data_IF_187551537292
#
_entry.id   IF_187551537292
#
_cell.length_a   1.000
_cell.length_b   1.000
_cell.length_c   1.000
_cell.angle_alpha   90.00
_cell.angle_beta   90.00
_cell.angle_gamma   90.00
#
_symmetry.space_group_name_H-M   'P 1'
#
loop_
_entity.id
_entity.type
_entity.pdbx_description
1 polymer ?
#
# COMPACT_ATOMS: atom_id res chain seq x y z
N UNK A 1 7.77 -16.81 20.98
CA UNK A 1 7.86 -17.73 19.72
C UNK A 1 6.66 -16.83 19.05
N UNK A 2 5.36 -15.65 19.13
CA UNK A 2 5.02 -15.01 18.92
C UNK A 2 5.61 -13.81 17.50
N UNK A 3 6.13 -13.03 17.73
CA UNK A 3 6.60 -12.21 17.31
C UNK A 3 7.19 -12.57 15.79
N UNK A 4 8.21 -13.64 15.91
CA UNK A 4 8.70 -14.15 14.47
C UNK A 4 7.89 -14.64 13.42
N UNK A 5 6.44 -15.01 13.75
CA UNK A 5 5.83 -15.50 12.58
C UNK A 5 5.09 -14.22 12.00
N UNK A 6 5.13 -13.43 12.44
CA UNK A 6 4.48 -11.77 11.34
C UNK A 6 5.39 -11.80 10.59
N UNK A 7 6.50 -11.68 11.26
CA UNK A 7 8.09 -11.38 10.14
C UNK A 7 8.60 -12.56 8.95
N UNK A 8 8.12 -13.53 9.48
CA UNK A 8 8.26 -14.78 8.34
C UNK A 8 7.73 -14.56 7.10
N UNK A 9 6.64 -13.92 7.16
CA UNK A 9 5.69 -13.66 5.46
C UNK A 9 6.51 -12.52 4.66
N UNK A 10 7.19 -12.02 5.12
CA UNK A 10 7.89 -11.02 4.26
C UNK A 10 8.49 -11.31 3.58
N UNK A 11 8.21 -12.45 2.25
CA UNK A 11 9.34 -12.85 1.18
C UNK A 11 9.44 -11.12 0.22
N UNK A 12 10.77 -11.07 0.55
CA UNK A 12 11.63 -9.66 0.70
C UNK A 12 11.48 -9.49 -0.74
N UNK A 13 11.06 -8.48 -1.59
CA UNK A 13 11.11 -7.87 -2.59
C UNK A 13 11.69 -6.85 -1.58
N UNK A 14 13.33 -6.01 -2.69
CA UNK A 14 14.06 -5.01 -2.37
C UNK A 14 12.82 -4.07 -1.65
N UNK A 15 11.51 -3.53 -1.86
CA UNK A 15 11.09 -2.50 -1.41
C UNK A 15 10.06 -3.21 -0.01
N UNK A 16 10.27 -4.16 0.20
CA UNK A 16 9.60 -4.55 1.52
C UNK A 16 7.71 -4.39 1.20
N UNK A 17 7.50 -4.54 -0.01
CA UNK A 17 5.75 -4.73 -0.26
C UNK A 17 5.43 -5.92 0.72
N UNK A 18 4.58 -5.87 1.30
CA UNK A 18 3.91 -7.17 2.14
C UNK A 18 3.40 -7.90 0.99
N UNK A 19 3.61 -9.08 0.63
CA UNK A 19 2.28 -9.73 -0.55
C UNK A 19 1.08 -9.89 0.36
N UNK A 20 0.39 -9.56 -0.31
CA UNK A 20 -1.06 -9.67 -0.83
C UNK A 20 -1.29 -11.35 0.25
N UNK A 21 -2.72 -11.86 1.16
CA UNK A 21 -2.19 -12.82 1.89
C UNK A 21 -2.42 -13.82 0.74
N UNK A 22 -3.68 -13.52 -0.41
CA UNK A 22 -4.47 -14.17 -1.42
C UNK A 22 -2.78 -14.64 -2.28
N UNK A 23 -1.99 -13.76 -2.42
CA UNK A 23 -0.68 -13.68 -3.16
C UNK A 23 0.17 -15.27 -3.09
N UNK A 24 0.11 -14.86 -1.08
CA UNK A 24 1.15 -15.82 -0.73
C UNK A 24 0.58 -17.92 -1.12
N UNK A 25 -0.76 -18.03 -1.61
CA UNK A 25 -1.17 -19.31 -1.84
C UNK A 25 -0.47 -20.01 -3.27
N UNK A 26 -0.05 -18.56 -3.91
CA UNK A 26 1.24 -19.22 -5.19
C UNK A 26 2.36 -19.56 -5.09
N UNK A 27 2.47 -19.28 -3.51
CA UNK A 27 4.30 -19.65 -3.28
C UNK A 27 3.77 -20.87 -2.30
N UNK A 28 3.16 -21.70 -3.03
CA UNK A 28 2.94 -23.41 -2.32
C UNK A 28 2.37 -23.26 -0.89
N UNK A 29 2.08 -24.76 -1.06
CA UNK A 29 1.12 -25.29 0.38
C UNK A 29 1.81 -24.74 1.70
N UNK A 30 3.10 -24.88 1.69
CA UNK A 30 3.38 -23.98 3.11
C UNK A 30 3.08 -22.78 3.42
N UNK A 31 3.44 -21.67 2.43
CA UNK A 31 2.84 -20.10 2.45
C UNK A 31 1.56 -20.16 2.42
N UNK A 32 0.46 -21.46 1.54
CA UNK A 32 -0.44 -20.94 1.67
C UNK A 32 -1.64 -21.24 3.14
N UNK A 33 -0.75 -22.71 3.20
CA UNK A 33 -1.14 -22.40 5.06
C UNK A 33 -1.11 -21.60 6.10
N UNK A 34 0.12 -20.82 5.74
CA UNK A 34 0.36 -19.70 6.68
C UNK A 34 -0.50 -18.97 6.08
N UNK A 35 -1.04 -18.62 5.22
CA UNK A 35 -1.73 -17.37 4.68
C UNK A 35 -3.13 -17.81 5.66
N UNK A 36 -3.63 -18.75 5.21
CA UNK A 36 -4.84 -19.53 6.12
C UNK A 36 -5.08 -18.56 7.53
N UNK A 37 -3.89 -19.67 7.92
CA UNK A 37 -3.45 -19.59 9.90
C UNK A 37 -3.50 -17.94 10.33
N UNK A 38 -3.18 -16.98 9.47
CA UNK A 38 -3.17 -15.92 9.37
C UNK A 38 -4.62 -15.24 9.50
N UNK A 39 -5.55 -15.28 8.68
CA UNK A 39 -6.77 -15.39 8.26
C UNK A 39 -7.19 -15.46 9.84
N UNK A 40 -7.42 -17.14 10.03
CA UNK A 40 -8.13 -17.75 11.03
C UNK A 40 -7.72 -16.93 12.22
N UNK A 41 -6.41 -16.69 12.57
CA UNK A 41 -5.86 -15.52 13.66
C UNK A 41 -6.58 -14.08 13.87
N UNK A 42 -6.53 -13.49 12.37
CA UNK A 42 -7.74 -11.89 12.55
C UNK A 42 -8.34 -12.20 13.11
N UNK A 43 -9.74 -13.39 12.54
CA UNK A 43 -10.86 -13.95 12.61
C UNK A 43 -11.15 -14.09 14.43
N UNK A 44 -10.06 -14.59 14.96
CA UNK A 44 -10.63 -15.03 16.24
C UNK A 44 -9.43 -13.66 17.12
N UNK A 45 -9.33 -12.74 16.82
CA UNK A 45 -8.18 -11.26 17.62
C UNK A 45 -8.72 -10.42 16.81
N UNK A 46 -10.06 -10.09 16.13
CA UNK A 46 -10.70 -8.53 15.74
C UNK A 46 -9.21 -7.33 16.69
N UNK A 47 -9.34 -7.25 17.48
CA UNK A 47 -8.67 -6.32 18.06
C UNK A 47 -7.27 -6.52 17.55
N UNK A 48 -6.01 -7.28 17.31
CA UNK A 48 -5.25 -7.38 16.45
C UNK A 48 -5.24 -6.54 15.00
N UNK A 49 -6.67 -6.42 14.18
CA UNK A 49 -6.38 -5.85 13.34
C UNK A 49 -6.52 -3.96 13.19
N UNK A 50 -5.41 -3.34 12.35
CA UNK A 50 -5.13 -2.49 12.22
C UNK A 50 -5.62 -1.82 10.82
N UNK A 51 -6.15 -0.73 10.36
CA UNK A 51 -6.64 0.47 9.28
C UNK A 51 -4.65 0.67 8.67
N UNK A 52 -4.57 0.16 7.72
CA UNK A 52 -3.59 0.51 6.74
C UNK A 52 -3.83 1.55 5.75
N UNK A 53 -3.69 3.20 5.93
CA UNK A 53 -3.41 3.81 5.01
C UNK A 53 -3.52 3.79 3.70
N UNK A 54 -4.49 4.01 2.57
CA UNK A 54 -4.16 3.51 1.74
C UNK A 54 -4.20 4.87 0.68
N UNK A 55 -3.49 5.09 0.10
CA UNK A 55 -2.70 6.83 -0.82
C UNK A 55 -2.64 6.53 -2.03
N UNK A 56 -2.36 7.36 -2.82
CA UNK A 56 -1.89 7.63 -4.34
C UNK A 56 -1.60 8.93 -4.88
N UNK A 57 -0.44 8.66 -5.15
CA UNK A 57 0.34 8.06 -5.29
C UNK A 57 2.17 7.59 -4.06
N UNK A 58 1.87 6.22 -4.90
CA UNK A 58 2.92 5.74 -3.46
C UNK A 58 4.43 6.89 -4.03
N UNK A 59 5.14 7.46 -3.08
CA UNK A 59 6.24 7.95 -3.13
C UNK A 59 7.60 7.33 -2.50
N UNK A 60 8.43 7.86 -2.90
CA UNK A 60 10.01 7.39 -2.39
C UNK A 60 10.71 8.72 -2.33
N UNK A 61 10.58 9.28 -1.44
CA UNK A 61 11.53 11.30 -1.39
C UNK A 61 12.29 11.12 -0.08
N UNK A 62 13.06 11.88 -0.79
CA UNK A 62 14.74 12.09 0.56
C UNK A 62 15.66 13.01 -0.10
N UNK A 63 16.86 12.79 0.43
CA UNK A 63 18.00 13.37 -0.18
C UNK A 63 19.49 12.69 -0.46
N UNK A 64 20.02 12.67 -1.32
CA UNK A 64 21.13 12.02 -2.22
C UNK A 64 22.14 12.70 -1.23
N UNK A 65 23.35 11.85 -1.07
CA UNK A 65 25.00 12.06 -0.83
C UNK A 65 25.11 13.25 -1.25
N UNK A 66 25.15 13.90 -1.95
CA UNK A 66 25.13 15.38 -2.70
C UNK A 66 24.38 16.51 -2.21
N UNK A 67 23.10 15.77 -1.86
CA UNK A 67 22.68 17.18 -0.59
C UNK A 67 21.13 17.47 -1.64
N UNK A 68 21.16 16.95 -2.62
CA UNK A 68 19.64 17.11 -3.82
C UNK A 68 18.57 16.37 -3.20
N UNK A 69 17.31 16.95 -2.79
CA UNK A 69 16.01 16.70 -2.67
C UNK A 69 15.60 15.96 -3.69
N UNK A 70 15.22 14.55 -3.85
CA UNK A 70 14.33 13.92 -4.97
C UNK A 70 13.37 13.09 -4.38
N UNK A 71 12.36 13.20 -5.28
CA UNK A 71 11.11 12.17 -5.52
C UNK A 71 10.94 11.30 -6.30
N UNK A 72 10.56 9.95 -6.42
CA UNK A 72 10.67 8.77 -6.94
C UNK A 72 9.67 7.88 -6.94
N UNK A 73 8.65 7.07 -7.95
CA UNK A 73 8.34 5.87 -7.60
C UNK A 73 9.12 4.81 -7.52
N UNK A 74 8.55 3.65 -7.39
CA UNK A 74 9.31 2.32 -6.78
C UNK A 74 9.71 1.91 -7.81
N UNK A 75 9.42 1.94 -9.18
CA UNK A 75 10.74 1.41 -10.18
C UNK A 75 11.74 2.62 -10.59
N UNK A 76 11.58 3.91 -10.19
CA UNK A 76 12.41 5.10 -10.84
C UNK A 76 13.39 4.74 -9.61
N UNK A 77 13.26 4.23 -8.07
CA UNK A 77 13.91 3.99 -7.48
C UNK A 77 15.07 2.81 -7.50
N UNK A 78 14.50 1.59 -7.86
CA UNK A 78 14.76 -0.02 -7.72
C UNK A 78 15.39 0.44 -8.90
N UNK A 79 15.69 1.21 -10.07
CA UNK A 79 16.28 1.14 -11.48
C UNK A 79 17.19 2.53 -11.04
N UNK A 80 17.39 3.16 -9.73
CA UNK A 80 18.28 4.13 -9.12
C UNK A 80 18.35 5.72 -10.01
N UNK A 81 17.12 5.83 -10.70
CA UNK A 81 16.88 7.03 -11.62
C UNK A 81 16.22 8.45 -10.33
N UNK A 82 16.54 9.43 -10.20
CA UNK A 82 16.37 10.03 -9.22
C UNK A 82 15.51 12.03 -9.93
N UNK A 83 14.41 12.19 -9.81
CA UNK A 83 14.30 13.17 -10.32
C UNK A 83 14.45 14.21 -8.79
N UNK A 84 14.96 15.29 -9.39
CA UNK A 84 15.25 16.19 -8.20
C UNK A 84 14.27 17.48 -8.74
N UNK A 85 13.19 17.58 -9.62
CA UNK A 85 12.64 18.41 -9.87
C UNK A 85 11.29 17.79 -10.47
N UNK A 86 9.96 18.13 -10.33
CA UNK A 86 8.65 18.01 -10.76
C UNK A 86 8.90 17.68 -12.65
N UNK A 87 9.59 18.74 -13.26
CA UNK A 87 9.44 18.88 -14.56
C UNK A 87 9.96 16.83 -15.00
N UNK A 88 11.64 17.22 -14.24
CA UNK A 88 12.51 15.77 -14.12
C UNK A 88 11.53 14.35 -14.27
N UNK A 89 10.86 14.47 -13.24
CA UNK A 89 10.18 13.43 -12.69
C UNK A 89 8.93 13.56 -14.09
N UNK A 90 8.66 14.42 -14.38
CA UNK A 90 7.40 14.12 -15.62
C UNK A 90 8.20 13.47 -17.43
N UNK A 91 9.29 14.49 -17.32
CA UNK A 91 10.32 14.04 -18.29
C UNK A 91 10.80 12.53 -18.47
N UNK A 92 10.76 12.45 -17.30
CA UNK A 92 11.03 10.62 -17.51
C UNK A 92 9.99 9.59 -17.56
N UNK A 93 8.57 9.98 -16.38
CA UNK A 93 7.26 9.20 -16.98
C UNK A 93 7.09 9.08 -18.12
N UNK A 94 7.14 10.06 -18.50
CA UNK A 94 6.42 10.61 -20.20
C UNK A 94 7.38 9.85 -21.01
N UNK A 95 8.40 9.37 -21.13
CA UNK A 95 9.71 8.92 -22.12
C UNK A 95 8.84 7.22 -22.03
N UNK A 96 9.01 6.96 -19.97
CA UNK A 96 8.70 5.60 -20.41
C UNK A 96 7.00 5.06 -20.70
N UNK A 97 6.62 5.82 -20.61
CA UNK A 97 4.76 5.70 -21.07
C UNK A 97 4.64 5.64 -22.49
N UNK A 98 5.81 6.01 -23.52
CA UNK A 98 5.62 6.07 -24.59
C UNK A 98 4.66 7.61 -24.97
N UNK A 99 4.62 8.77 -24.39
CA UNK A 99 4.18 9.93 -24.69
C UNK A 99 2.98 10.51 -23.30
N UNK A 100 2.11 9.14 -23.06
CA UNK A 100 1.08 9.19 -22.08
C UNK A 100 1.04 9.83 -21.02
N UNK A 101 0.66 11.14 -21.00
CA UNK A 101 0.81 12.31 -20.14
C UNK A 101 -0.43 11.65 -18.60
N UNK A 102 0.23 12.31 -17.45
CA UNK A 102 -0.66 11.73 -16.40
C UNK A 102 -0.81 13.25 -15.83
N UNK A 103 -1.81 14.24 -16.10
CA UNK A 103 -1.49 15.92 -15.71
C UNK A 103 -2.00 15.89 -14.34
N UNK A 104 -2.74 15.08 -14.09
CA UNK A 104 -3.31 14.81 -12.46
C UNK A 104 -1.99 14.85 -11.41
N UNK A 105 -1.58 13.60 -12.16
CA UNK A 105 0.33 13.32 -11.25
C UNK A 105 0.80 13.95 -10.93
N UNK A 106 0.83 15.00 -12.34
CA UNK A 106 2.22 15.85 -12.34
C UNK A 106 1.70 17.15 -11.49
N UNK A 107 0.38 17.63 -11.48
CA UNK A 107 0.12 18.41 -10.88
C UNK A 107 -0.13 18.37 -9.41
N UNK A 108 -0.22 17.12 -8.98
CA UNK A 108 -0.35 16.73 -7.36
C UNK A 108 1.86 16.89 -6.82
N UNK A 109 2.14 16.31 -7.54
CA UNK A 109 3.62 16.60 -7.81
C UNK A 109 4.67 17.68 -7.55
N UNK A 110 3.99 18.85 -8.24
CA UNK A 110 4.25 20.33 -8.24
C UNK A 110 3.93 21.01 -6.82
N UNK A 111 2.96 20.89 -6.34
CA UNK A 111 2.49 21.25 -5.29
C UNK A 111 2.92 20.62 -3.86
N UNK A 112 3.03 19.48 -3.98
CA UNK A 112 3.69 18.89 -2.68
C UNK A 112 5.28 18.42 -2.94
N UNK A 113 6.13 19.26 -3.69
CA UNK A 113 7.46 19.22 -3.93
C UNK A 113 8.06 19.99 -3.06
N UNK A 114 8.14 21.07 -2.92
CA UNK A 114 8.68 22.02 -1.79
C UNK A 114 8.12 21.87 -0.39
N UNK A 115 7.05 21.58 0.11
CA UNK A 115 6.45 21.53 1.13
C UNK A 115 7.05 20.04 1.38
N UNK A 116 7.17 18.97 0.96
CA UNK A 116 8.02 17.17 0.68
C UNK A 116 9.66 17.92 1.20
N UNK A 117 10.35 18.77 0.37
CA UNK A 117 11.80 18.91 0.76
C UNK A 117 12.03 19.62 2.01
N UNK A 118 10.69 20.81 2.20
CA UNK A 118 10.62 20.73 3.64
C UNK A 118 10.91 20.18 4.78
N UNK A 119 10.15 19.36 4.66
CA UNK A 119 9.96 18.51 5.30
C UNK A 119 10.88 17.57 5.44
N UNK A 120 11.92 17.00 4.98
CA UNK A 120 12.89 16.32 5.08
C UNK A 120 13.51 17.22 5.69
N UNK A 121 13.89 18.30 5.42
CA UNK A 121 14.84 19.05 5.79
C UNK A 121 16.75 19.04 5.45
N UNK A 122 17.34 18.61 6.16
CA UNK A 122 18.83 18.05 5.86
C UNK A 122 18.78 16.33 6.75
N UNK A 123 18.01 15.48 6.73
CA UNK A 123 17.31 14.35 6.57
C UNK A 123 18.58 13.36 5.55
N UNK A 124 18.90 12.50 6.27
CA UNK A 124 19.68 11.61 4.95
C UNK A 124 18.73 10.52 4.71
N UNK A 125 19.10 9.66 3.83
CA UNK A 125 18.48 8.47 2.90
C UNK A 125 16.86 8.98 2.32
N UNK A 126 16.02 7.96 2.76
CA UNK A 126 14.80 8.29 1.77
C UNK A 126 13.47 7.55 2.49
N UNK A 127 12.32 8.67 2.33
CA UNK A 127 11.40 7.66 3.27
C UNK A 127 10.77 7.23 1.99
N UNK A 128 9.51 6.26 2.28
CA UNK A 128 8.84 5.56 1.37
C UNK A 128 7.09 5.57 2.37
N UNK A 129 6.61 6.37 1.48
CA UNK A 129 4.70 6.57 1.79
C UNK A 129 3.78 6.80 0.78
N UNK A 130 3.00 6.77 1.43
CA UNK A 130 1.48 7.10 0.07
C UNK A 130 0.82 8.40 0.48
N UNK A 131 0.72 9.09 -0.93
CA UNK A 131 0.53 10.73 -0.69
C UNK A 131 -1.59 10.40 -0.59
N UNK A 132 -1.42 11.31 0.58
CA UNK A 132 -3.15 11.03 0.76
C UNK A 132 -4.20 12.56 0.39
N UNK A 133 -3.06 13.43 0.77
CA UNK A 133 -4.00 15.03 -0.39
C UNK A 133 -2.50 15.96 -0.53
N UNK A 134 -2.84 16.68 -2.13
CA UNK A 134 -1.93 17.27 -2.10
C UNK A 134 -2.34 18.41 -2.24
N UNK A 135 -3.59 18.90 -1.60
CA UNK A 135 -4.18 20.52 -1.60
C UNK A 135 -4.79 20.76 -0.48
N UNK A 136 -4.52 21.85 0.42
CA UNK A 136 -5.64 22.29 1.47
C UNK A 136 -7.00 21.62 1.54
N UNK A 137 -7.44 21.07 2.56
CA UNK A 137 -8.95 20.40 2.33
C UNK A 137 -9.26 21.44 3.37
N UNK A 138 -10.87 21.75 3.04
CA UNK A 138 -11.53 22.36 3.79
C UNK A 138 -12.56 21.47 4.14
N UNK A 139 -12.83 21.55 5.65
CA UNK A 139 -14.24 20.70 5.98
C UNK A 139 -15.71 20.95 5.36
N UNK A 140 -16.11 19.68 5.76
CA UNK A 140 -17.40 19.76 5.35
C UNK A 140 -18.39 19.63 6.52
N UNK A 141 -19.45 20.24 6.91
CA UNK A 141 -20.15 19.41 8.18
C UNK A 141 -19.02 19.07 9.04
N UNK A 142 -18.04 19.86 9.17
CA UNK A 142 -17.58 19.34 10.72
C UNK A 142 -16.35 18.93 10.32
N UNK A 143 -16.35 17.83 9.46
CA UNK A 143 -15.46 16.68 8.30
C UNK A 143 -14.82 17.04 7.69
N UNK A 144 -13.15 16.92 7.80
CA UNK A 144 -12.50 17.00 6.53
C UNK A 144 -12.57 14.87 5.68
N UNK A 145 -13.16 15.33 4.78
CA UNK A 145 -13.71 14.10 3.29
C UNK A 145 -12.41 14.20 1.98
N UNK A 146 -11.72 12.83 1.73
CA UNK A 146 -10.66 12.82 0.90
C UNK A 146 -11.11 10.98 0.53
N UNK A 147 -10.36 10.78 -0.68
CA UNK A 147 -10.38 9.89 -1.11
C UNK A 147 -8.89 9.87 -1.87
N UNK A 148 -7.93 9.31 -1.51
CA UNK A 148 -6.79 9.63 -2.02
C UNK A 148 -6.86 8.46 -3.38
N UNK A 149 -7.39 7.21 -2.91
CA UNK A 149 -7.02 5.80 -4.16
C UNK A 149 -8.89 5.42 -3.80
N UNK A 150 -8.81 4.27 -3.16
CA UNK A 150 -10.80 3.43 -3.28
C UNK A 150 -10.66 3.72 -1.94
N UNK A 151 -10.63 4.26 -0.60
CA UNK A 151 -11.02 4.42 0.29
C UNK A 151 -11.14 5.85 0.56
N UNK A 152 -12.42 6.24 1.20
CA UNK A 152 -12.64 7.65 1.29
C UNK A 152 -12.60 7.36 2.83
N UNK A 153 -12.28 8.65 3.33
CA UNK A 153 -11.55 9.28 4.86
C UNK A 153 -12.44 10.20 5.37
N UNK A 154 -13.03 9.81 6.56
CA UNK A 154 -13.69 10.74 6.69
C UNK A 154 -12.75 10.90 8.44
N UNK A 155 -12.84 12.36 8.57
CA UNK A 155 -12.14 12.86 9.98
C UNK A 155 -12.67 14.40 10.59
N UNK A 156 -12.81 13.85 11.98
CA UNK A 156 -13.46 15.21 12.37
C UNK A 156 -12.72 16.38 12.68
N UNK A 157 -12.99 17.48 11.96
CA UNK A 157 -12.17 18.98 12.11
C UNK A 157 -11.19 19.18 13.31
N UNK A 158 -11.98 18.82 14.51
CA UNK A 158 -11.63 18.94 15.94
C UNK A 158 -11.25 18.14 16.53
N UNK A 159 -10.55 16.93 15.84
CA UNK A 159 -9.86 15.87 16.25
C UNK A 159 -8.41 16.35 16.10
N UNK A 160 -7.59 15.72 16.67
CA UNK A 160 -5.83 16.10 16.94
C UNK A 160 -5.67 15.61 15.50
N UNK A 161 -6.02 14.79 14.97
CA UNK A 161 -5.80 14.72 13.20
C UNK A 161 -6.20 15.63 12.87
N UNK A 162 -7.57 15.66 12.75
CA UNK A 162 -8.40 16.85 11.61
C UNK A 162 -7.51 18.56 12.06
N UNK A 163 -7.11 18.89 13.27
CA UNK A 163 -6.26 20.03 13.60
C UNK A 163 -5.11 19.99 12.66
N UNK A 164 -4.47 18.77 12.18
CA UNK A 164 -3.48 18.81 11.61
C UNK A 164 -3.43 18.85 10.25
N UNK A 165 -4.60 18.09 9.42
CA UNK A 165 -4.96 18.57 8.32
C UNK A 165 -5.28 19.54 7.68
N UNK A 166 -6.14 20.27 8.80
CA UNK A 166 -6.45 21.84 8.39
C UNK A 166 -5.24 23.03 8.44
N UNK A 167 -4.19 22.43 8.66
CA UNK A 167 -3.03 23.40 8.57
C UNK A 167 -2.36 23.09 7.66
N UNK A 168 -2.45 21.85 6.88
CA UNK A 168 -1.46 21.23 6.22
C UNK A 168 -1.70 21.54 4.47
N UNK A 169 -1.21 21.27 3.78
CA UNK A 169 -1.52 21.55 1.80
C UNK A 169 -0.88 20.13 1.50
N UNK A 170 -1.09 19.50 2.46
CA UNK A 170 -0.45 18.03 1.52
C UNK A 170 -0.74 16.94 3.07
N UNK A 171 -0.57 15.68 2.72
CA UNK A 171 -0.37 15.00 3.53
C UNK A 171 -0.38 13.32 3.34
N UNK A 172 1.02 12.70 3.62
CA UNK A 172 1.67 11.43 3.19
C UNK A 172 1.72 10.48 4.45
N UNK A 173 1.57 9.15 4.38
CA UNK A 173 1.73 8.45 5.36
C UNK A 173 3.10 7.82 5.32
N UNK A 174 3.90 7.66 6.13
CA UNK A 174 5.57 7.05 6.10
C UNK A 174 5.09 5.84 6.80
N UNK A 175 5.47 4.91 5.55
CA UNK A 175 5.94 3.42 5.97
C UNK A 175 7.26 3.05 6.27
N UNK A 176 8.30 3.37 5.53
CA UNK A 176 9.54 2.83 5.60
C UNK A 176 10.64 3.79 5.29
N UNK A 177 11.33 3.27 5.95
CA UNK A 177 12.84 4.61 5.25
C UNK A 177 14.01 3.58 4.73
N UNK A 178 14.95 4.38 4.10
CA UNK A 178 15.75 3.90 3.36
C UNK A 178 17.01 4.29 3.85
N UNK A 179 18.32 3.84 4.89
CA UNK A 179 19.24 4.85 4.68
C UNK A 179 20.22 5.01 3.89
N UNK A 180 19.71 4.69 2.49
CA UNK A 180 20.56 5.55 0.93
C UNK A 180 19.55 4.17 0.06
N UNK A 181 19.62 5.14 -0.89
CA UNK A 181 18.91 3.96 -2.18
C UNK A 181 19.28 3.03 -2.51
N UNK A 182 20.19 1.93 -1.86
CA UNK A 182 20.63 0.66 -1.84
C UNK A 182 20.30 -0.26 -0.89
N UNK A 183 19.93 0.74 0.57
CA UNK A 183 19.90 0.09 1.46
C UNK A 183 18.79 -1.13 1.85
N UNK A 184 17.93 -1.74 2.49
CA UNK A 184 16.73 -2.19 3.16
C UNK A 184 15.99 -1.57 3.53
N UNK A 185 14.68 -1.54 2.94
CA UNK A 185 13.65 -1.16 4.17
C UNK A 185 13.77 -1.25 4.96
N UNK A 186 13.34 -0.28 6.04
CA UNK A 186 13.04 -0.20 7.80
C UNK A 186 11.55 0.34 7.78
N UNK A 187 11.10 -0.37 9.05
CA UNK A 187 10.05 0.46 9.46
C UNK A 187 10.31 2.37 10.03
N UNK A 188 9.74 2.76 9.43
CA UNK A 188 9.90 4.27 10.02
C UNK A 188 9.28 4.39 10.88
N UNK A 189 10.22 4.95 12.31
CA UNK A 189 10.20 4.94 13.41
C UNK A 189 9.67 6.54 14.36
N UNK A 190 9.07 7.33 13.04
CA UNK A 190 8.46 8.32 13.33
C UNK A 190 9.96 9.77 13.18
N UNK A 191 11.14 9.46 13.45
CA UNK A 191 12.44 9.72 13.06
C UNK A 191 12.74 10.90 11.86
N UNK A 192 13.49 11.93 11.65
CA UNK A 192 13.93 12.55 10.57
C UNK A 192 13.18 13.14 9.45
N UNK A 193 11.89 13.36 9.88
CA UNK A 193 11.20 14.13 8.96
C UNK A 193 10.16 15.26 10.04
N UNK A 194 10.04 16.46 9.48
CA UNK A 194 9.43 17.31 10.38
C UNK A 194 8.20 17.63 9.98
N UNK A 195 7.63 17.40 11.47
CA UNK A 195 6.37 17.01 11.61
C UNK A 195 5.60 17.51 11.86
N UNK A 196 6.46 19.27 11.84
CA UNK A 196 5.80 21.10 12.29
C UNK A 196 5.46 21.35 11.31
N UNK A 197 5.75 21.39 10.02
CA UNK A 197 5.54 21.88 9.07
C UNK A 197 4.70 21.75 8.31
N UNK A 198 4.27 22.22 6.53
CA UNK A 198 3.27 22.34 5.81
C UNK A 198 2.52 20.96 5.56
N UNK A 199 3.57 20.36 5.99
CA UNK A 199 3.01 18.57 5.17
C UNK A 199 2.48 17.82 6.32
N UNK A 200 1.23 16.96 6.40
CA UNK A 200 0.98 16.39 7.52
C UNK A 200 1.57 14.59 7.08
N UNK A 201 2.83 14.52 8.38
CA UNK A 201 3.62 13.42 8.40
C UNK A 201 2.66 12.47 9.19
N UNK A 202 2.27 11.32 8.80
CA UNK A 202 1.48 10.36 9.27
C UNK A 202 1.91 8.93 9.77
N UNK A 203 2.00 8.69 10.48
CA UNK A 203 2.82 7.36 10.77
C UNK A 203 1.57 5.91 9.88
N UNK A 204 2.13 4.82 9.94
CA UNK A 204 0.66 3.89 9.44
C UNK A 204 -0.22 3.59 10.52
N UNK A 205 0.21 3.54 11.72
CA UNK A 205 -1.06 3.98 13.30
C UNK A 205 -1.30 4.60 13.47
N UNK A 206 -1.18 6.23 13.23
CA UNK A 206 -1.31 7.57 13.60
C UNK A 206 -2.99 7.45 13.28
N UNK A 207 -3.72 7.17 14.95
CA UNK A 207 -4.56 8.22 14.97
C UNK A 207 -5.99 7.57 14.45
N UNK A 208 -5.89 6.65 13.90
CA UNK A 208 -7.38 5.82 13.68
C UNK A 208 -7.53 4.41 14.34
N UNK A 209 -8.16 4.90 15.40
CA UNK A 209 -8.92 3.31 16.01
C UNK A 209 -10.10 2.97 15.33
N UNK A 210 -9.41 1.69 14.16
CA UNK A 210 -10.73 0.93 13.97
C UNK A 210 -11.69 0.83 14.64
N UNK A 211 -12.63 1.29 14.88
CA UNK A 211 -14.18 0.46 15.32
C UNK A 211 -14.55 -0.19 14.34
N UNK A 212 -15.00 -1.43 14.43
CA UNK A 212 -15.65 -2.29 13.95
C UNK A 212 -16.96 -2.06 14.89
N UNK A 213 -17.38 -1.43 14.29
CA UNK A 213 -19.13 -1.20 14.95
C UNK A 213 -20.00 -2.39 14.91
N UNK A 214 -19.76 -3.09 13.95
CA UNK A 214 -19.72 -4.83 13.89
C UNK A 214 -18.47 -5.13 13.73
N UNK A 215 -17.35 -6.17 15.16
CA UNK A 215 -16.83 -7.33 14.39
C UNK A 215 -17.50 -8.20 13.64
N UNK A 216 -16.26 -8.32 12.26
CA UNK A 216 -16.54 -9.52 11.38
C UNK A 216 -16.69 -10.70 11.76
N UNK A 217 -18.00 -11.19 12.67
CA UNK A 217 -18.58 -12.44 13.22
C UNK A 217 -18.48 -13.42 11.67
N UNK A 218 -17.34 -13.94 10.85
CA UNK A 218 -17.04 -15.33 10.74
C UNK A 218 -18.14 -16.06 11.32
N UNK A 219 -19.73 -16.10 11.16
CA UNK A 219 -20.17 -17.47 11.24
C UNK A 219 -18.99 -18.68 11.28
N UNK A 220 -20.30 -19.84 12.36
CA UNK A 220 -19.36 -20.78 12.09
C UNK A 220 -19.53 -21.57 10.69
N UNK A 221 -20.52 -21.45 9.90
CA UNK A 221 -20.33 -22.08 8.61
C UNK A 221 -19.03 -21.14 7.44
N UNK A 222 -18.89 -20.32 7.69
CA UNK A 222 -17.81 -19.42 7.04
C UNK A 222 -16.59 -19.82 7.13
N UNK A 223 -16.33 -19.53 8.52
CA UNK A 223 -15.08 -20.45 9.06
C UNK A 223 -15.14 -21.89 8.93
N UNK A 224 -15.78 -22.56 8.50
CA UNK A 224 -15.75 -24.07 8.29
C UNK A 224 -15.62 -23.90 6.25
N UNK A 225 -16.40 -22.87 5.77
CA UNK A 225 -15.86 -22.93 4.49
C UNK A 225 -14.46 -22.22 3.74
N UNK A 226 -14.21 -21.83 4.98
CA UNK A 226 -12.57 -20.84 4.40
C UNK A 226 -11.71 -21.90 4.58
N UNK A 227 -11.59 -23.12 6.33
CA UNK A 227 -10.52 -24.00 5.99
C UNK A 227 -11.34 -25.12 5.02
N UNK A 228 -12.10 -25.00 4.57
CA UNK A 228 -11.96 -26.24 3.53
C UNK A 228 -11.26 -26.05 2.43
N UNK A 229 -11.88 -24.59 1.79
CA UNK A 229 -11.39 -24.27 0.44
C UNK A 229 -9.76 -23.82 0.99
N UNK A 230 -9.32 -23.54 1.35
CA UNK A 230 -8.05 -23.50 1.64
C UNK A 230 -7.34 -24.90 1.73
N UNK A 231 -7.83 -25.72 2.52
CA UNK A 231 -7.26 -26.61 2.00
C UNK A 231 -7.07 -27.46 0.82
N UNK A 232 -8.51 -27.37 0.25
CA UNK A 232 -8.34 -27.86 -1.37
C UNK A 232 -7.39 -26.76 -2.03
N UNK A 233 -7.19 -25.63 -1.82
CA UNK A 233 -6.29 -24.83 -2.40
C UNK A 233 -4.74 -25.20 -2.12
N UNK A 234 -4.28 -25.47 -0.75
CA UNK A 234 -3.34 -26.46 -0.32
C UNK A 234 -3.51 -27.77 -1.01
N UNK A 235 -3.92 -28.28 -1.14
CA UNK A 235 -3.87 -29.43 -1.95
C UNK A 235 -3.42 -29.42 -3.47
N UNK A 236 -3.89 -28.35 -4.55
CA UNK A 236 -4.40 -28.17 -5.89
C UNK A 236 -2.74 -27.74 -6.11
N UNK A 237 -2.85 -26.47 -5.28
CA UNK A 237 -1.58 -25.83 -5.39
C UNK A 237 -0.02 -26.77 -4.96
N UNK A 238 -0.40 -27.34 -4.19
CA UNK A 238 1.08 -28.17 -3.67
C UNK A 238 1.48 -28.98 -4.91
N UNK A 239 0.36 -30.01 -5.68
CA UNK A 239 0.99 -30.40 -6.23
C UNK A 239 1.57 -29.55 -8.18
N UNK A 240 1.48 -28.20 -8.07
CA UNK A 240 1.74 -27.36 -9.44
C UNK A 240 3.50 -26.95 -9.29
N UNK A 241 3.51 -27.35 -10.34
CA UNK A 241 5.21 -26.43 -10.51
C UNK A 241 5.17 -25.23 -10.24
N UNK A 242 6.83 -24.37 -10.13
CA UNK A 242 6.61 -23.18 -9.26
C UNK A 242 6.09 -22.12 -10.60
N UNK A 243 6.79 -22.72 -11.54
CA UNK A 243 6.39 -21.90 -13.15
C UNK A 243 4.80 -21.64 -13.47
N UNK A 244 4.05 -22.90 -13.30
CA UNK A 244 2.59 -22.77 -13.23
C UNK A 244 2.18 -21.84 -12.42
N UNK A 245 2.17 -22.15 -11.21
CA UNK A 245 1.99 -21.42 -10.47
C UNK A 245 1.81 -19.40 -10.39
N UNK A 246 3.33 -19.47 -10.63
CA UNK A 246 3.05 -17.84 -11.27
C UNK A 246 2.65 -17.54 -12.20
N UNK A 247 2.45 -18.60 -13.51
CA UNK A 247 1.64 -18.16 -14.53
C UNK A 247 0.31 -17.78 -14.34
N UNK A 248 -0.41 -19.21 -13.25
CA UNK A 248 -1.64 -18.61 -12.91
C UNK A 248 -1.95 -17.29 -11.83
N UNK A 249 -0.93 -17.31 -11.30
CA UNK A 249 -1.04 -16.13 -10.23
C UNK A 249 -1.48 -14.55 -11.21
N UNK A 250 -0.41 -15.26 -12.40
CA UNK A 250 -0.65 -13.61 -13.23
C UNK A 250 -1.48 -13.76 -13.85
N UNK A 251 -1.94 -14.57 -14.35
CA UNK A 251 -3.45 -14.65 -15.25
C UNK A 251 -4.55 -14.24 -13.95
N UNK A 252 -4.66 -14.58 -13.03
CA UNK A 252 -5.80 -14.16 -11.82
C UNK A 252 -5.79 -12.60 -11.60
N UNK A 253 -4.28 -12.82 -11.43
CA UNK A 253 -3.95 -11.00 -11.18
C UNK A 253 -4.86 -10.01 -12.18
N UNK A 254 -4.61 -10.01 -13.11
CA UNK A 254 -5.15 -9.63 -14.79
C UNK A 254 -6.94 -10.12 -14.50
N UNK A 255 -7.03 -10.71 -14.39
CA UNK A 255 -8.59 -10.93 -14.01
C UNK A 255 -9.25 -10.32 -12.99
N UNK A 256 -8.65 -10.29 -11.96
CA UNK A 256 -9.31 -9.51 -10.76
C UNK A 256 -9.01 -8.11 -10.95
N UNK A 257 -8.00 -7.40 -11.88
CA UNK A 257 -7.85 -6.15 -11.25
C UNK A 257 -8.91 -4.95 -12.38
N UNK A 258 -9.51 -4.37 -11.68
CA UNK A 258 -10.59 -4.11 -12.13
C UNK A 258 -12.25 -3.88 -12.08
N UNK A 259 -12.60 -5.53 -11.70
CA UNK A 259 -13.71 -5.92 -11.50
C UNK A 259 -14.49 -5.97 -9.49
N UNK A 260 -15.51 -5.68 -10.14
CA UNK A 260 -16.47 -5.29 -8.88
C UNK A 260 -16.47 -6.99 -8.06
N UNK A 261 -16.91 -7.34 -6.85
CA UNK A 261 -16.94 -8.83 -6.15
C UNK A 261 -18.15 -9.36 -6.79
N UNK A 262 -18.86 -8.82 -7.20
CA UNK A 262 -20.30 -9.23 -8.05
C UNK A 262 -19.76 -10.05 -9.29
N UNK A 263 -19.01 -9.35 -9.96
CA UNK A 263 -18.49 -9.86 -11.92
C UNK A 263 -17.05 -10.47 -11.12
N UNK A 264 -16.94 -10.56 -10.37
CA UNK A 264 -15.30 -11.73 -10.30
C UNK A 264 -16.63 -12.97 -9.59
N UNK A 265 -17.18 -13.08 -8.99
CA UNK A 265 -17.78 -14.16 -8.28
C UNK A 265 -18.72 -14.61 -9.54
N UNK A 266 -19.57 -13.82 -10.76
CA UNK A 266 -20.16 -14.72 -12.00
C UNK A 266 -18.74 -14.99 -12.60
N UNK A 267 -17.90 -13.99 -12.54
CA UNK A 267 -16.89 -14.86 -13.67
C UNK A 267 -16.26 -16.48 -13.03
N UNK A 268 -15.53 -16.28 -12.00
CA UNK A 268 -15.37 -17.39 -10.94
C UNK A 268 -16.78 -18.63 -10.97
N UNK A 269 -17.99 -18.47 -11.56
CA UNK A 269 -19.19 -19.34 -11.40
C UNK A 269 -19.52 -19.65 -13.04
N UNK A 270 -18.58 -18.63 -13.84
CA UNK A 270 -19.54 -18.80 -15.25
C UNK A 270 -18.73 -19.82 -15.98
N UNK A 271 -19.49 -19.53 -17.30
CA UNK A 271 -18.98 -20.24 -18.28
C UNK A 271 -17.33 -20.61 -18.94
N UNK A 272 -16.86 -19.03 -18.64
CA UNK A 272 -15.45 -18.50 -19.30
C UNK A 272 -14.59 -18.82 -18.75
N UNK A 273 -14.47 -20.08 -17.69
CA UNK A 273 -13.68 -20.65 -16.84
C UNK A 273 -13.32 -21.87 -17.26
N UNK A 274 -14.27 -22.75 -18.00
CA UNK A 274 -14.52 -23.59 -18.44
C UNK A 274 -13.69 -23.76 -19.52
N UNK A 275 -13.94 -22.31 -20.70
CA UNK A 275 -13.24 -22.46 -22.37
C UNK A 275 -12.02 -22.07 -22.40
N UNK A 276 -11.66 -21.77 -21.07
CA UNK A 276 -10.08 -21.27 -21.51
C UNK A 276 -9.19 -22.55 -20.97
N UNK A 277 -10.03 -23.72 -20.02
CA UNK A 277 -9.11 -24.76 -20.17
C UNK A 277 -9.02 -25.79 -21.23
N UNK A 278 -9.73 -25.63 -22.55
CA UNK A 278 -9.98 -26.12 -24.01
C UNK A 278 -8.51 -25.31 -24.68
#
# INVERSE_FOLDING_TARGET
>A
MRLDFVNSILVEERTGAQPHPEDAIFDGAAAAKQALDSLMYVIKNPGSVTIKWDGFPALIFGRLPDGRFTIQDKYMFDNQVFADSPRAWQEYDSKKRSGTLRPDLYQKLERIWSPLEQTVGNSTGFFWGDLLWSQMLTPVEGMYVFKPNVVEYRIPAKSALGQQIGRSVGGIVVHQYFADSRARPQQWNGQGLNTTGSMAILAPNAGVKFRLDDPVQLTKSASAAVNQYGRLAETFLGGMDGVARQAMQKYMNKKITGQTNEELVDWLQGDEVRSEER
#
